data_IF_807223000669
#
_entry.id   IF_807223000669
#
_cell.length_a   1.000
_cell.length_b   1.000
_cell.length_c   1.000
_cell.angle_alpha   90.00
_cell.angle_beta   90.00
_cell.angle_gamma   90.00
#
_symmetry.space_group_name_H-M   'P 1'
#
loop_
_entity.id
_entity.type
_entity.pdbx_description
1 polymer ?
#
# COMPACT_ATOMS: atom_id res chain seq x y z
N UNK A 1 8.18 6.28 -8.59
CA UNK A 1 7.91 4.85 -8.71
C UNK A 1 7.17 4.36 -10.52
N UNK A 2 6.63 5.60 -10.89
CA UNK A 2 5.97 4.87 -11.95
C UNK A 2 7.01 4.40 -13.46
N UNK A 3 8.39 4.73 -13.23
CA UNK A 3 9.18 4.73 -14.50
C UNK A 3 10.08 3.51 -14.09
N UNK A 4 10.05 2.73 -14.69
CA UNK A 4 10.93 1.48 -14.69
C UNK A 4 12.42 1.73 -15.13
N UNK A 5 12.70 2.61 -15.84
CA UNK A 5 14.47 2.82 -15.31
C UNK A 5 14.91 3.27 -14.43
N UNK A 6 13.74 4.58 -13.74
CA UNK A 6 14.39 5.09 -12.91
C UNK A 6 14.10 3.79 -11.43
N UNK A 7 12.80 3.18 -11.35
CA UNK A 7 12.95 1.82 -10.80
C UNK A 7 14.10 0.84 -10.48
N UNK A 8 14.36 0.41 -11.81
CA UNK A 8 15.49 -0.61 -12.01
C UNK A 8 16.46 0.08 -11.80
N UNK A 9 17.18 1.25 -11.73
CA UNK A 9 18.56 2.16 -11.18
C UNK A 9 18.04 2.38 -9.33
N UNK A 10 17.38 2.64 -8.70
CA UNK A 10 17.13 2.92 -7.56
C UNK A 10 17.49 1.52 -6.79
N UNK A 11 17.12 0.49 -7.42
CA UNK A 11 17.64 -0.64 -6.39
C UNK A 11 18.72 -1.60 -6.85
N UNK A 12 18.90 -1.27 -8.44
CA UNK A 12 20.54 -1.10 -8.63
C UNK A 12 21.72 -0.73 -7.57
N UNK A 13 21.50 0.14 -7.16
CA UNK A 13 21.86 1.82 -6.59
C UNK A 13 21.91 0.91 -5.28
N UNK A 14 21.03 0.48 -4.55
CA UNK A 14 20.48 0.13 -2.99
C UNK A 14 21.58 -1.32 -2.88
N UNK A 15 21.48 -2.31 -4.30
CA UNK A 15 22.03 -3.59 -4.29
C UNK A 15 23.60 -2.89 -3.96
N UNK A 16 24.48 -2.24 -4.83
CA UNK A 16 25.42 -1.73 -4.73
C UNK A 16 25.85 -1.00 -3.69
N UNK A 17 25.07 -0.54 -2.94
CA UNK A 17 25.47 -0.05 -1.28
C UNK A 17 25.09 -1.16 -0.28
N UNK A 18 24.54 -2.07 -0.35
CA UNK A 18 24.11 -2.86 0.63
C UNK A 18 24.43 -4.21 0.53
N UNK A 19 24.56 -4.84 -0.78
CA UNK A 19 24.52 -6.00 -1.41
C UNK A 19 23.71 -6.89 -1.01
N UNK A 20 22.80 -6.85 -0.66
CA UNK A 20 21.52 -7.39 -0.54
C UNK A 20 20.20 -6.25 -0.23
N UNK A 21 18.69 -7.02 -0.41
CA UNK A 21 18.08 -6.29 -0.30
C UNK A 21 16.71 -7.60 0.80
N UNK A 22 16.48 -7.32 2.20
CA UNK A 22 15.51 -8.11 2.95
C UNK A 22 14.06 -8.27 3.31
N UNK A 23 14.40 -6.08 3.01
CA UNK A 23 12.49 -5.97 3.04
C UNK A 23 12.45 -4.79 1.85
N UNK A 24 11.51 -4.85 1.59
CA UNK A 24 10.59 -4.06 0.49
C UNK A 24 9.21 -3.18 1.38
N UNK A 25 9.73 -1.65 1.30
CA UNK A 25 7.70 -1.65 2.12
C UNK A 25 7.23 -0.46 0.77
N UNK A 26 6.17 -0.80 0.10
CA UNK A 26 5.54 -0.28 -1.00
C UNK A 26 4.59 0.55 -0.33
N UNK A 27 5.29 2.01 -0.31
CA UNK A 27 4.59 2.73 0.53
C UNK A 27 4.09 3.92 -0.60
N UNK A 28 4.58 4.27 -2.16
CA UNK A 28 4.35 4.98 -2.40
C UNK A 28 2.85 5.26 -2.87
N UNK A 29 2.36 6.44 -2.96
CA UNK A 29 0.94 6.46 -3.32
C UNK A 29 0.93 7.94 -3.14
N UNK A 30 -0.54 7.82 -3.79
CA UNK A 30 -1.67 9.19 -4.13
C UNK A 30 -3.34 9.06 -3.49
N UNK A 31 -4.12 9.73 -3.36
CA UNK A 31 -4.99 9.55 -3.04
C UNK A 31 -5.97 10.37 -4.01
N UNK A 32 -7.11 10.19 -4.24
CA UNK A 32 -7.89 10.72 -5.33
C UNK A 32 -9.03 10.56 -4.40
N UNK A 33 -9.91 11.97 -4.17
CA UNK A 33 -11.43 11.89 -3.54
C UNK A 33 -12.27 13.31 -4.25
N UNK A 34 -12.83 13.11 -4.82
CA UNK A 34 -13.68 14.16 -5.27
C UNK A 34 -14.90 13.95 -5.88
N UNK A 35 -15.15 13.32 -6.50
CA UNK A 35 -16.79 13.27 -7.46
C UNK A 35 -17.13 12.23 -7.99
N UNK A 36 -18.75 12.19 -8.44
CA UNK A 36 -18.85 10.78 -9.41
C UNK A 36 -18.07 10.62 -10.94
N UNK A 37 -18.32 9.27 -10.97
CA UNK A 37 -17.34 8.40 -11.59
C UNK A 37 -16.76 9.09 -13.36
N UNK A 38 -18.67 9.86 -13.68
CA UNK A 38 -18.20 10.91 -14.95
C UNK A 38 -17.41 12.13 -14.99
N UNK A 39 -17.47 12.50 -13.97
CA UNK A 39 -16.78 13.64 -13.77
C UNK A 39 -15.14 13.89 -13.57
N UNK A 40 -14.58 12.52 -13.19
CA UNK A 40 -13.15 12.13 -12.86
C UNK A 40 -12.19 12.38 -13.89
N UNK A 41 -11.70 13.21 -14.54
CA UNK A 41 -10.72 13.20 -15.55
C UNK A 41 -10.13 12.11 -15.36
N UNK A 42 -9.44 11.57 -16.94
CA UNK A 42 -9.19 10.42 -17.18
C UNK A 42 -7.85 10.68 -17.10
N UNK A 43 -7.28 11.75 -16.80
CA UNK A 43 -5.27 11.98 -16.36
C UNK A 43 -5.56 11.39 -14.79
N UNK A 44 -6.53 12.38 -14.06
CA UNK A 44 -6.38 11.63 -12.36
C UNK A 44 -6.89 10.49 -12.17
N UNK A 45 -7.88 9.45 -13.36
CA UNK A 45 -7.42 7.76 -13.05
C UNK A 45 -5.82 7.52 -13.70
N UNK A 46 -5.62 7.47 -14.56
CA UNK A 46 -4.12 6.82 -15.15
C UNK A 46 -3.20 8.09 -14.17
N UNK A 47 -2.78 8.96 -13.60
CA UNK A 47 -2.30 9.08 -12.19
C UNK A 47 -2.19 7.94 -10.91
N UNK A 48 -3.54 7.87 -10.95
CA UNK A 48 -3.72 7.05 -9.80
C UNK A 48 -3.12 5.95 -9.79
N UNK A 49 -3.25 5.19 -11.20
CA UNK A 49 -3.47 3.61 -11.62
C UNK A 49 -1.38 3.52 -11.64
N UNK A 50 -0.97 4.52 -12.43
CA UNK A 50 0.44 4.55 -12.66
C UNK A 50 0.95 4.34 -11.16
N UNK A 51 1.18 5.26 -10.37
CA UNK A 51 1.71 5.27 -9.12
C UNK A 51 1.26 4.36 -8.05
N UNK A 52 -0.46 4.06 -7.68
CA UNK A 52 -0.19 3.18 -6.60
C UNK A 52 -0.70 1.79 -7.14
N UNK A 53 -0.97 1.56 -8.35
CA UNK A 53 -0.37 0.30 -8.90
C UNK A 53 0.70 -0.32 -9.63
N UNK A 54 1.08 0.54 -10.75
CA UNK A 54 2.36 0.42 -11.35
C UNK A 54 3.28 0.47 -10.89
N UNK A 55 3.48 1.03 -9.77
CA UNK A 55 4.59 1.84 -9.09
C UNK A 55 5.25 0.46 -8.07
N UNK A 56 3.80 0.11 -7.45
CA UNK A 56 4.37 -0.80 -6.67
C UNK A 56 4.30 -2.48 -7.14
N UNK A 57 3.67 -2.97 -8.49
CA UNK A 57 4.14 -3.53 -9.49
C UNK A 57 5.69 -3.71 -9.94
N UNK A 58 6.10 -2.74 -10.26
CA UNK A 58 7.66 -2.18 -10.59
C UNK A 58 8.02 -2.50 -9.51
N UNK A 59 8.44 -1.94 -8.29
CA UNK A 59 8.99 -1.65 -7.15
C UNK A 59 8.84 -3.54 -6.44
N UNK A 60 7.93 -4.53 -6.47
CA UNK A 60 8.33 -5.87 -6.06
C UNK A 60 8.61 -6.34 -7.22
N UNK A 61 8.60 -6.04 -8.72
CA UNK A 61 9.32 -7.33 -9.33
C UNK A 61 11.01 -6.92 -9.47
N UNK A 62 11.66 -5.88 -9.58
CA UNK A 62 12.66 -5.43 -8.64
C UNK A 62 13.52 -6.15 -7.52
N UNK A 63 12.46 -6.12 -6.46
CA UNK A 63 12.76 -6.49 -5.05
C UNK A 63 13.16 -7.92 -5.41
N UNK A 64 11.75 -8.72 -5.92
CA UNK A 64 11.59 -9.76 -5.85
C UNK A 64 12.68 -10.48 -7.29
N UNK A 65 13.52 -10.29 -8.11
CA UNK A 65 14.49 -10.25 -8.42
C UNK A 65 15.86 -10.55 -7.98
N UNK A 66 16.00 -9.66 -7.06
CA UNK A 66 17.44 -9.62 -6.06
C UNK A 66 16.85 -10.66 -5.13
N UNK A 67 16.03 -10.57 -4.12
CA UNK A 67 15.53 -11.86 -3.14
C UNK A 67 15.64 -13.30 -3.48
N UNK A 68 15.13 -13.38 -4.79
CA UNK A 68 15.50 -14.46 -5.69
C UNK A 68 16.67 -15.18 -5.91
N UNK A 69 17.56 -14.01 -5.92
CA UNK A 69 19.07 -14.35 -6.96
C UNK A 69 20.16 -14.50 -5.38
N UNK A 70 19.92 -13.38 -4.73
CA UNK A 70 20.75 -13.36 -3.45
C UNK A 70 21.33 -14.29 -2.37
N UNK A 71 22.51 -14.52 -2.07
CA UNK A 71 22.71 -15.56 -1.26
C UNK A 71 22.92 -14.61 0.57
N UNK A 72 22.20 -15.35 1.46
CA UNK A 72 20.79 -16.41 1.81
C UNK A 72 19.67 -16.06 1.05
N UNK A 73 19.15 -16.64 -0.34
CA UNK A 73 17.66 -16.13 -0.26
C UNK A 73 16.87 -15.66 0.39
N UNK A 74 15.70 -15.30 0.11
CA UNK A 74 14.72 -14.80 0.47
C UNK A 74 14.54 -13.09 0.82
N UNK A 75 13.47 -13.14 1.35
CA UNK A 75 12.91 -11.35 1.67
C UNK A 75 11.92 -11.27 2.10
N UNK A 76 11.20 -9.85 2.27
CA UNK A 76 9.43 -9.26 2.42
C UNK A 76 9.79 -8.33 1.54
N UNK A 77 8.32 -8.68 1.30
CA UNK A 77 7.42 -7.28 0.18
C UNK A 77 6.44 -7.16 1.47
N UNK A 78 6.42 -5.98 1.42
CA UNK A 78 5.34 -5.58 2.40
C UNK A 78 4.65 -4.13 1.86
N UNK A 79 3.13 -4.61 1.12
CA UNK A 79 2.54 -3.66 0.53
C UNK A 79 1.15 -2.63 1.22
N UNK A 80 1.61 -1.17 0.87
CA UNK A 80 0.76 -0.57 1.71
C UNK A 80 -0.75 -0.55 0.71
N UNK A 81 -1.50 -1.54 1.52
CA UNK A 81 -3.00 -1.12 1.63
C UNK A 81 -3.83 -0.08 1.57
N UNK A 82 -5.23 -0.47 2.32
CA UNK A 82 -6.19 1.08 2.95
C UNK A 82 -7.14 0.00 3.62
N UNK A 83 -8.11 0.54 4.32
CA UNK A 83 -9.28 0.00 4.35
C UNK A 83 -10.33 -0.07 2.82
N UNK A 84 -9.74 0.95 2.63
CA UNK A 84 -10.20 1.25 1.02
C UNK A 84 -10.61 -0.03 0.24
N UNK A 85 -9.19 -0.82 0.26
CA UNK A 85 -9.27 -2.48 -0.27
C UNK A 85 -10.46 -3.53 0.26
N UNK A 86 -11.64 -2.91 1.37
CA UNK A 86 -12.64 -3.45 1.63
C UNK A 86 -14.09 -3.31 1.65
N UNK A 87 -13.94 -1.30 2.20
CA UNK A 87 -15.00 -0.81 1.70
C UNK A 87 -14.80 0.83 1.26
N UNK A 88 -15.48 1.10 0.30
CA UNK A 88 -15.12 2.35 -0.49
C UNK A 88 -15.49 3.79 0.30
N UNK A 89 -14.99 4.91 -0.39
CA UNK A 89 -15.52 5.77 0.06
C UNK A 89 -16.44 6.50 -1.12
N UNK A 90 -17.16 7.28 -0.67
CA UNK A 90 -18.29 8.21 -2.24
C UNK A 90 -16.61 9.01 -2.05
N UNK A 91 -16.78 9.24 -3.67
CA UNK A 91 -15.61 9.85 -4.65
C UNK A 91 -14.69 9.45 -4.84
N UNK A 92 -14.15 7.74 -4.24
CA UNK A 92 -12.82 7.58 -4.22
C UNK A 92 -12.57 6.70 -5.24
N UNK A 93 -12.86 6.64 -6.44
CA UNK A 93 -12.91 5.73 -7.56
C UNK A 93 -11.53 5.24 -8.21
N UNK A 94 -11.06 5.48 -8.33
CA UNK A 94 -9.38 5.65 -8.37
C UNK A 94 -8.42 5.06 -7.68
N UNK A 95 -8.83 6.00 -6.43
CA UNK A 95 -8.03 5.11 -5.14
C UNK A 95 -8.24 3.78 -4.85
N UNK A 96 -9.59 3.43 -4.91
CA UNK A 96 -10.22 2.41 -3.83
C UNK A 96 -10.53 1.05 -5.08
N UNK A 97 -10.25 1.31 -6.32
CA UNK A 97 -9.64 0.24 -7.62
C UNK A 97 -8.22 -0.04 -7.77
N UNK A 98 -7.25 0.79 -7.08
CA UNK A 98 -6.29 -0.03 -7.32
C UNK A 98 -5.76 -0.49 -5.80
N UNK A 99 -6.48 0.07 -4.36
CA UNK A 99 -6.18 -0.53 -3.37
C UNK A 99 -6.85 -1.97 -3.52
N UNK A 100 -7.95 -2.37 -3.92
CA UNK A 100 -8.21 -3.31 -4.57
C UNK A 100 -7.50 -4.40 -5.18
N UNK A 101 -7.10 -4.06 -6.30
CA UNK A 101 -5.71 -4.07 -7.02
C UNK A 101 -4.48 -4.63 -6.36
N UNK A 102 -4.01 -3.88 -5.23
CA UNK A 102 -3.07 -4.09 -4.31
C UNK A 102 -3.19 -5.56 -3.76
N UNK A 103 -4.28 -6.09 -3.33
CA UNK A 103 -4.81 -7.33 -2.66
C UNK A 103 -4.47 -8.50 -3.54
N UNK A 104 -5.16 -8.37 -4.77
CA UNK A 104 -4.67 -9.19 -5.98
C UNK A 104 -3.05 -9.28 -5.95
N UNK A 105 -2.23 -8.12 -6.09
CA UNK A 105 -0.79 -8.44 -6.14
C UNK A 105 -0.23 -9.33 -5.10
N UNK A 106 -0.61 -8.80 -3.58
CA UNK A 106 -0.07 -9.32 -2.67
C UNK A 106 -0.27 -11.00 -2.66
N UNK A 107 -1.50 -11.13 -2.84
CA UNK A 107 -1.84 -12.97 -2.64
C UNK A 107 -0.71 -13.78 -3.72
N UNK A 108 -0.43 -12.78 -5.10
CA UNK A 108 0.35 -13.42 -6.32
C UNK A 108 1.75 -13.64 -5.76
N UNK A 109 2.06 -12.32 -5.55
CA UNK A 109 3.32 -12.10 -5.22
C UNK A 109 3.70 -13.52 -3.78
N UNK A 110 2.74 -13.60 -3.17
CA UNK A 110 2.68 -14.35 -1.86
C UNK A 110 2.76 -15.99 -2.43
N UNK A 111 2.04 -16.57 -3.44
CA UNK A 111 2.06 -18.16 -3.81
C UNK A 111 3.25 -17.84 -4.86
N UNK A 112 3.52 -17.00 -5.71
CA UNK A 112 4.72 -17.04 -6.49
C UNK A 112 6.17 -16.97 -5.64
N UNK A 113 6.40 -16.63 -4.59
CA UNK A 113 7.95 -16.24 -3.84
C UNK A 113 7.98 -17.72 -2.77
N UNK A 114 6.94 -18.45 -2.68
CA UNK A 114 6.98 -19.79 -1.75
C UNK A 114 8.27 -20.51 -1.94
N UNK A 115 8.88 -20.79 -3.28
CA UNK A 115 9.86 -21.43 -3.54
C UNK A 115 11.01 -20.96 -3.61
N UNK A 116 11.26 -19.28 -3.03
CA UNK A 116 12.36 -18.58 -2.69
C UNK A 116 12.68 -18.20 -1.89
N UNK A 117 11.56 -18.66 -0.79
CA UNK A 117 11.22 -17.78 0.73
C UNK A 117 11.56 -16.43 0.62
N UNK A 118 10.49 -16.01 -0.28
CA UNK A 118 10.14 -14.31 0.03
C UNK A 118 8.30 -14.43 0.30
N UNK A 119 8.66 -13.93 1.45
CA UNK A 119 7.15 -13.08 2.14
C UNK A 119 6.42 -12.15 1.52
N UNK A 120 4.93 -12.41 1.59
CA UNK A 120 4.56 -10.75 0.48
C UNK A 120 3.48 -10.69 1.81
N UNK A 121 3.29 -9.91 2.50
CA UNK A 121 2.48 -8.99 2.90
C UNK A 121 1.68 -7.60 2.55
N UNK A 122 0.41 -7.55 3.52
CA UNK A 122 -0.33 -6.12 3.22
C UNK A 122 -0.95 -5.52 4.36
N UNK A 123 -0.36 -4.22 4.42
CA UNK A 123 -1.12 -3.21 5.90
C UNK A 123 -2.34 -2.65 5.31
N UNK A 124 -3.40 -2.73 5.90
CA UNK A 124 -4.50 -2.39 5.25
C UNK A 124 -4.53 -0.20 6.42
N UNK A 125 -4.00 0.57 6.26
CA UNK A 125 -4.12 1.67 7.19
C UNK A 125 -5.49 2.15 7.06
N UNK A 126 -6.11 2.67 7.99
CA UNK A 126 -7.31 3.38 8.72
C UNK A 126 -6.87 4.76 8.97
N UNK A 127 -6.87 6.07 8.19
CA UNK A 127 -6.92 7.37 8.82
C UNK A 127 -5.72 7.76 9.92
N UNK A 128 -4.65 6.91 9.16
CA UNK A 128 -3.30 7.68 9.69
C UNK A 128 -3.18 9.36 9.52
N UNK A 129 -3.09 10.09 10.31
CA UNK A 129 -2.60 11.37 10.77
C UNK A 129 -1.05 11.60 9.81
N UNK A 130 -1.43 11.79 8.58
CA UNK A 130 -0.27 12.68 7.27
C UNK A 130 -0.71 13.99 6.59
N UNK A 131 0.05 14.55 5.92
CA UNK A 131 -0.18 15.51 4.95
C UNK A 131 -1.39 15.11 4.17
N UNK A 132 -1.41 13.75 3.28
CA UNK A 132 -2.46 13.33 2.95
C UNK A 132 -3.93 12.97 3.18
N UNK A 133 -3.87 12.57 4.81
CA UNK A 133 -5.41 12.42 5.72
C UNK A 133 -5.36 13.76 6.14
N UNK A 134 -4.81 14.89 6.47
CA UNK A 134 -5.31 16.40 6.85
C UNK A 134 -6.76 17.00 6.51
N UNK A 135 -6.95 16.44 5.61
CA UNK A 135 -8.65 17.04 5.08
C UNK A 135 -9.62 16.16 6.34
N UNK A 136 -9.03 14.75 6.09
CA UNK A 136 -9.91 13.98 7.19
C UNK A 136 -10.76 14.65 8.68
N UNK A 137 -9.44 15.35 9.11
CA UNK A 137 -9.79 15.98 10.34
C UNK A 137 -10.79 17.28 10.24
N UNK A 138 -11.02 17.50 9.37
CA UNK A 138 -12.27 18.82 9.25
C UNK A 138 -13.20 18.27 8.86
N UNK A 139 -13.11 17.71 7.27
CA UNK A 139 -14.66 17.02 6.95
C UNK A 139 -14.25 16.00 5.93
N UNK A 140 -14.87 14.94 5.62
CA UNK A 140 -15.24 13.53 4.72
C UNK A 140 -16.39 13.42 4.00
N UNK A 141 -16.75 13.05 2.87
CA UNK A 141 -18.19 12.49 2.16
C UNK A 141 -18.26 11.34 2.96
N UNK A 142 -19.58 11.34 3.48
CA UNK A 142 -20.19 10.43 4.40
C UNK A 142 -21.13 9.67 3.13
N UNK A 143 -21.55 8.26 3.40
CA UNK A 143 -22.51 7.78 2.91
C UNK A 143 -23.56 8.22 2.37
N UNK A 144 -24.44 8.94 3.66
CA UNK A 144 -25.66 9.48 4.16
C UNK A 144 -25.73 10.90 3.26
N UNK A 145 -24.42 11.24 2.17
CA UNK A 145 -24.45 12.97 2.22
C UNK A 145 -23.94 13.71 2.69
N UNK A 146 -23.52 13.21 3.87
CA UNK A 146 -23.37 14.26 4.87
C UNK A 146 -21.74 14.85 4.67
N UNK A 147 -21.23 15.68 5.39
CA UNK A 147 -19.56 15.72 5.67
C UNK A 147 -19.23 15.84 6.83
N UNK A 148 -18.29 15.01 7.30
CA UNK A 148 -17.88 14.98 8.98
C UNK A 148 -16.51 14.74 8.95
N UNK A 149 -15.94 15.35 9.97
CA UNK A 149 -14.50 15.00 10.25
C UNK A 149 -14.30 13.18 11.11
N UNK A 150 -13.30 12.70 10.33
CA UNK A 150 -13.23 11.78 11.06
C UNK A 150 -11.88 11.92 11.93
N UNK A 151 -12.18 10.35 13.14
CA UNK A 151 -10.94 10.03 13.87
C UNK A 151 -9.80 9.70 12.69
N UNK A 152 -8.68 10.24 13.61
CA UNK A 152 -7.04 9.74 13.21
C UNK A 152 -6.53 9.11 14.27
N UNK A 153 -5.32 8.63 13.55
CA UNK A 153 -4.20 7.53 14.65
C UNK A 153 -3.04 8.47 14.64
N UNK A 154 -1.86 8.56 15.21
CA UNK A 154 -0.98 8.92 14.82
C UNK A 154 -0.26 7.94 14.03
N UNK A 155 0.51 8.17 13.16
CA UNK A 155 1.75 7.49 12.07
C UNK A 155 2.17 6.58 12.33
N UNK A 156 3.37 7.00 13.62
CA UNK A 156 3.65 5.97 14.25
C UNK A 156 3.34 4.24 14.78
N UNK A 157 2.29 4.55 15.03
CA UNK A 157 1.64 3.05 15.03
C UNK A 157 1.67 2.26 13.69
N UNK A 158 1.55 3.32 12.87
CA UNK A 158 1.65 2.42 11.43
C UNK A 158 3.56 2.00 11.13
N UNK A 159 4.05 2.51 11.37
CA UNK A 159 5.97 2.62 11.56
C UNK A 159 5.79 1.37 11.99
N UNK A 160 5.75 1.29 13.30
CA UNK A 160 5.60 0.08 14.33
C UNK A 160 5.15 -1.52 13.95
N UNK A 161 4.12 -1.09 13.14
CA UNK A 161 3.46 -2.29 12.83
C UNK A 161 4.22 -2.65 11.65
N UNK A 162 4.50 -2.07 10.56
CA UNK A 162 5.31 -2.39 9.43
C UNK A 162 6.78 -2.61 9.96
N UNK A 163 7.77 -2.18 11.22
CA UNK A 163 8.84 -2.38 11.65
C UNK A 163 8.43 -4.19 12.05
N UNK A 164 7.44 -4.72 13.20
CA UNK A 164 7.08 -5.95 13.45
C UNK A 164 6.52 -6.51 12.08
N UNK A 165 6.10 -6.65 11.42
CA UNK A 165 6.24 -7.38 10.25
C UNK A 165 7.23 -7.53 9.66
N UNK A 166 8.14 -6.71 8.93
CA UNK A 166 9.82 -7.11 8.88
C UNK A 166 10.36 -7.63 9.47
N UNK A 167 10.55 -6.91 10.80
CA UNK A 167 11.25 -8.39 11.81
C UNK A 167 10.61 -9.66 12.01
N UNK A 168 9.92 -10.18 11.71
CA UNK A 168 9.68 -11.61 11.68
C UNK A 168 10.40 -12.56 10.60
N UNK A 169 11.02 -13.54 11.20
CA UNK A 169 11.53 -14.68 10.43
C UNK A 169 11.05 -15.37 9.08
N UNK A 170 11.25 -15.36 8.01
CA UNK A 170 10.76 -15.75 6.90
C UNK A 170 10.07 -16.95 6.90
N UNK A 171 10.03 -17.78 8.21
CA UNK A 171 8.68 -18.85 8.38
C UNK A 171 7.92 -18.63 9.01
N UNK A 172 7.46 -17.18 9.44
CA UNK A 172 6.51 -16.90 9.84
C UNK A 172 6.07 -15.36 9.04
N UNK A 173 5.00 -15.28 8.57
CA UNK A 173 4.36 -13.93 7.61
C UNK A 173 2.64 -13.78 8.56
N UNK A 174 2.88 -12.26 8.93
CA UNK A 174 2.02 -11.49 8.58
C UNK A 174 1.38 -10.71 7.46
N UNK A 175 0.03 -12.01 6.79
CA UNK A 175 -0.02 -12.04 5.36
C UNK A 175 -0.74 -10.78 5.35
N UNK A 176 -2.02 -10.36 5.73
CA UNK A 176 -2.56 -9.01 6.24
C UNK A 176 -2.60 -8.57 7.87
N UNK A 177 -2.71 -7.49 7.96
CA UNK A 177 -2.62 -6.30 9.11
C UNK A 177 -3.69 -5.44 8.52
N UNK A 178 -4.87 -5.07 9.74
CA UNK A 178 -5.12 -3.54 9.52
C UNK A 178 -5.21 -2.90 10.93
N UNK A 179 -4.61 -1.84 10.66
CA UNK A 179 -4.34 -0.98 11.74
C UNK A 179 -4.64 0.48 11.36
N UNK A 180 -6.02 0.65 12.16
CA UNK A 180 -7.10 1.69 11.98
C UNK A 180 -7.48 2.80 13.16
N UNK A 181 -7.91 4.02 12.91
CA UNK A 181 -8.28 4.98 14.07
C UNK A 181 -9.52 3.91 14.76
N UNK A 182 -9.89 3.83 16.06
CA UNK A 182 -10.44 3.26 16.30
C UNK A 182 -12.34 3.58 16.62
N UNK A 183 -12.01 4.91 15.89
CA UNK A 183 -13.60 6.13 16.19
C UNK A 183 -13.73 6.34 14.43
N UNK A 184 -12.92 5.48 13.48
CA UNK A 184 -13.26 6.23 12.06
C UNK A 184 -14.20 5.31 11.33
N UNK A 185 -15.31 5.76 11.01
CA UNK A 185 -16.24 4.83 10.13
C UNK A 185 -15.55 3.92 9.36
N UNK A 186 -15.85 2.73 9.71
CA UNK A 186 -15.48 1.24 8.84
C UNK A 186 -16.16 -0.07 9.06
N UNK A 187 -16.26 -0.34 10.11
CA UNK A 187 -17.27 -1.17 10.45
C UNK A 187 -18.79 -0.86 10.65
N UNK A 188 -19.96 -0.63 10.14
CA UNK A 188 -21.51 -0.28 9.67
C UNK A 188 -21.00 0.92 8.69
N UNK A 189 -20.40 1.12 8.25
CA UNK A 189 -20.17 2.64 7.13
C UNK A 189 -21.89 1.70 6.28
N UNK A 190 -22.34 2.70 5.78
CA UNK A 190 -23.75 1.99 5.24
C UNK A 190 -24.86 2.88 5.38
#
# INVERSE_FOLDING_TARGET
VANPTAVDGAFADALAAWGRLDTLFNNAGIGSFSTTIDEIPVQTWLDVVSINLTGSFLCARAAFKIMREQSPKGGRIINNGSISAHAPRPGSIPYTSTKHAITGLTKSLSLDGRPFDICASQIDIGNALTDMAQAMTTGMPQPDGSIRPEATMDVTHVASSVLHMANLPLDANVQFMTVMAPKMPFIGRG
#
